data_IF_560291099879
#
_entry.id   IF_560291099879
#
_cell.length_a   1.000
_cell.length_b   1.000
_cell.length_c   1.000
_cell.angle_alpha   90.00
_cell.angle_beta   90.00
_cell.angle_gamma   90.00
#
_symmetry.space_group_name_H-M   'P 1'
#
loop_
_entity.id
_entity.type
_entity.pdbx_description
1 polymer ?
#
# COMPACT_ATOMS: atom_id res chain seq x y z
N UNK A 1 12.39 11.91 18.12
CA UNK A 1 10.91 12.62 17.51
C UNK A 1 11.53 12.65 15.86
N UNK A 2 10.93 12.40 14.80
CA UNK A 2 11.52 12.78 13.68
C UNK A 2 11.27 14.31 13.11
N UNK A 3 11.69 14.95 12.89
CA UNK A 3 11.48 16.40 12.34
C UNK A 3 10.93 16.00 10.76
N UNK A 4 9.74 16.38 10.89
CA UNK A 4 8.92 16.51 9.43
C UNK A 4 9.46 17.79 9.03
N UNK A 5 9.92 17.85 7.83
CA UNK A 5 10.49 19.13 7.10
C UNK A 5 10.05 19.02 5.54
N UNK A 6 9.33 20.04 4.93
CA UNK A 6 8.49 20.02 3.37
C UNK A 6 9.77 20.53 3.02
N UNK A 7 9.85 20.31 1.47
CA UNK A 7 10.59 20.59 0.13
C UNK A 7 10.28 21.58 0.09
N UNK A 8 11.29 22.73 -0.02
CA UNK A 8 11.13 24.26 -0.34
C UNK A 8 11.03 24.38 -1.82
N UNK A 9 11.11 22.95 -3.41
CA UNK A 9 11.10 23.23 -4.22
C UNK A 9 9.78 23.98 -5.15
N UNK A 10 9.83 24.82 -5.40
CA UNK A 10 8.28 25.51 -6.39
C UNK A 10 7.71 24.60 -7.03
N UNK A 11 8.38 23.42 -7.51
CA UNK A 11 7.24 22.04 -8.18
C UNK A 11 8.10 21.01 -7.98
N UNK A 12 6.99 19.58 -8.00
CA UNK A 12 7.61 18.48 -7.57
C UNK A 12 8.21 18.02 -9.13
N UNK A 13 9.45 17.85 -9.06
CA UNK A 13 10.04 16.97 -9.85
C UNK A 13 10.29 15.47 -9.87
N UNK A 14 9.56 14.32 -11.00
CA UNK A 14 9.54 13.08 -10.74
C UNK A 14 8.80 12.70 -9.52
N UNK A 15 7.50 12.91 -9.29
CA UNK A 15 6.81 12.41 -8.35
C UNK A 15 6.70 10.99 -7.78
N UNK A 16 6.81 11.21 -6.19
CA UNK A 16 6.41 10.04 -5.82
C UNK A 16 5.20 9.49 -5.52
N UNK A 17 4.37 10.89 -4.78
CA UNK A 17 3.25 11.15 -4.17
C UNK A 17 2.28 10.61 -5.45
N UNK A 18 1.20 10.04 -5.31
CA UNK A 18 -0.15 9.59 -6.24
C UNK A 18 -1.23 10.52 -5.36
N UNK A 19 -2.18 10.77 -5.94
CA UNK A 19 -3.17 11.36 -5.69
C UNK A 19 -4.69 10.87 -5.10
N UNK A 20 -5.41 11.35 -4.03
CA UNK A 20 -6.16 10.79 -3.55
C UNK A 20 -7.63 10.20 -4.59
N UNK A 21 -8.02 10.63 -5.65
CA UNK A 21 -8.69 9.97 -6.17
C UNK A 21 -8.61 8.71 -6.42
N UNK A 22 -6.81 8.18 -6.94
CA UNK A 22 -6.79 7.12 -6.97
C UNK A 22 -6.34 6.11 -5.83
N UNK A 23 -5.97 6.50 -4.76
CA UNK A 23 -6.47 5.93 -3.22
C UNK A 23 -8.07 5.45 -2.75
N UNK A 24 -8.83 6.54 -3.51
CA UNK A 24 -10.24 6.12 -2.89
C UNK A 24 -10.78 4.94 -4.14
N UNK A 25 -10.17 5.26 -5.33
CA UNK A 25 -10.61 4.38 -6.36
C UNK A 25 -10.27 2.69 -6.10
N UNK A 26 -9.19 2.61 -5.57
CA UNK A 26 -8.77 1.54 -5.19
C UNK A 26 -9.03 1.16 -4.16
N UNK A 27 -9.33 1.62 -2.78
CA UNK A 27 -10.29 1.36 -1.84
C UNK A 27 -11.70 0.43 -2.15
N UNK A 28 -12.32 1.50 -3.12
CA UNK A 28 -13.44 0.93 -3.57
C UNK A 28 -13.44 -0.76 -4.59
N UNK A 29 -12.56 -0.99 -5.25
CA UNK A 29 -11.97 -1.98 -5.57
C UNK A 29 -11.94 -3.44 -4.32
N UNK A 30 -11.77 -2.85 -3.50
CA UNK A 30 -11.99 -3.94 -2.63
C UNK A 30 -13.34 -4.51 -1.91
N UNK A 31 -14.49 -4.02 -2.69
CA UNK A 31 -15.79 -4.03 -2.85
C UNK A 31 -15.63 -5.07 -3.71
N UNK A 32 -16.83 -6.18 -3.33
CA UNK A 32 -17.68 -7.12 -4.27
C UNK A 32 -18.66 -6.43 -5.39
N UNK A 33 -18.57 -6.98 -6.32
CA UNK A 33 -19.41 -6.05 -7.64
C UNK A 33 -19.34 -4.48 -7.91
N UNK A 34 -18.35 -4.50 -7.10
CA UNK A 34 -18.37 -2.47 -7.33
C UNK A 34 -17.93 -1.98 -8.76
N UNK A 35 -17.91 -0.35 -9.00
CA UNK A 35 -17.57 0.13 -10.50
C UNK A 35 -17.60 1.21 -9.69
N UNK A 36 -16.18 1.47 -9.30
CA UNK A 36 -15.31 3.07 -9.03
C UNK A 36 -15.54 3.92 -9.98
N UNK A 37 -16.12 4.98 -9.85
CA UNK A 37 -16.20 6.60 -10.96
C UNK A 37 -15.42 7.47 -10.54
N UNK A 38 -14.45 8.08 -11.02
CA UNK A 38 -13.97 9.45 -11.10
C UNK A 38 -14.70 10.43 -11.27
N UNK A 39 -15.43 11.07 -10.67
CA UNK A 39 -16.23 12.67 -11.20
C UNK A 39 -14.99 13.74 -11.34
N UNK A 40 -15.28 13.88 -13.03
CA UNK A 40 -14.04 14.44 -13.55
C UNK A 40 -13.82 14.59 -14.55
N UNK A 41 -12.42 14.74 -15.20
CA UNK A 41 -12.12 14.78 -17.09
C UNK A 41 -11.51 13.13 -17.73
N UNK A 42 -12.01 12.82 -18.55
CA UNK A 42 -11.42 11.52 -19.09
C UNK A 42 -9.89 11.29 -19.17
N UNK A 43 -8.72 12.15 -18.36
CA UNK A 43 -7.72 12.22 -18.16
C UNK A 43 -6.76 11.41 -17.47
N UNK A 44 -7.74 12.19 -15.85
CA UNK A 44 -7.80 11.36 -14.70
C UNK A 44 -7.96 9.83 -14.76
N UNK A 45 -9.21 9.47 -15.08
CA UNK A 45 -9.72 7.73 -15.58
C UNK A 45 -8.63 7.05 -16.16
N UNK A 46 -8.15 7.78 -17.34
CA UNK A 46 -7.11 7.08 -18.27
C UNK A 46 -5.60 6.80 -17.31
N UNK A 47 -5.06 7.92 -16.51
CA UNK A 47 -3.97 7.66 -15.74
C UNK A 47 -3.96 6.77 -14.60
N UNK A 48 -5.24 6.70 -14.24
CA UNK A 48 -5.95 5.99 -13.29
C UNK A 48 -5.74 4.46 -13.89
N UNK A 49 -6.45 3.92 -14.70
CA UNK A 49 -6.49 3.01 -15.78
C UNK A 49 -5.26 1.93 -15.50
N UNK A 50 -3.95 3.28 -16.40
CA UNK A 50 -3.00 2.67 -16.84
C UNK A 50 -1.90 2.54 -15.53
N UNK A 51 -1.86 3.33 -14.73
CA UNK A 51 -1.21 2.77 -13.10
C UNK A 51 -1.84 1.23 -12.43
N UNK A 52 -3.03 1.30 -12.39
CA UNK A 52 -3.17 -0.01 -11.71
C UNK A 52 -3.02 -1.29 -12.73
N UNK A 53 -3.81 -1.06 -14.19
CA UNK A 53 -3.49 -2.33 -14.96
C UNK A 53 -2.06 -2.61 -14.92
N UNK A 54 -1.07 -1.84 -14.92
CA UNK A 54 0.68 -2.13 -15.17
C UNK A 54 1.26 -2.65 -13.42
N UNK A 55 0.04 -1.90 -12.39
CA UNK A 55 0.32 -2.80 -11.46
C UNK A 55 0.15 -3.87 -10.72
N UNK A 56 -1.12 -3.79 -10.87
CA UNK A 56 -1.97 -5.45 -10.68
C UNK A 56 -1.77 -6.16 -11.59
N UNK A 57 -1.24 -6.28 -13.02
CA UNK A 57 -1.58 -6.89 -14.65
C UNK A 57 -3.25 -7.89 -14.49
N UNK A 58 -4.06 -6.55 -14.03
CA UNK A 58 -5.78 -7.35 -13.81
C UNK A 58 -6.22 -6.35 -14.55
N UNK A 59 -7.55 -6.72 -15.22
CA UNK A 59 -8.58 -6.08 -16.15
C UNK A 59 -9.36 -5.05 -14.35
N UNK A 60 -9.14 -4.15 -14.91
CA UNK A 60 -9.63 -3.10 -13.92
C UNK A 60 -10.46 -2.23 -14.01
N UNK A 61 -12.22 -2.44 -13.26
CA UNK A 61 -13.28 -1.75 -13.13
C UNK A 61 -13.21 -0.45 -12.77
N UNK A 62 -12.81 0.78 -13.67
CA UNK A 62 -12.99 2.19 -13.30
C UNK A 62 -13.56 2.98 -14.15
N UNK A 63 -14.58 3.58 -13.82
CA UNK A 63 -15.42 4.74 -14.70
C UNK A 63 -14.94 6.62 -14.71
N UNK A 64 -15.85 7.03 -15.50
CA UNK A 64 -15.12 8.47 -15.46
C UNK A 64 -16.53 9.14 -15.81
N UNK A 65 -16.80 10.53 -15.12
CA UNK A 65 -18.29 11.16 -15.85
C UNK A 65 -18.16 11.54 -17.15
N UNK A 66 -16.60 11.86 -17.84
CA UNK A 66 -16.45 12.17 -18.81
C UNK A 66 -16.30 13.97 -18.93
N UNK A 67 -16.63 14.62 -17.76
CA UNK A 67 -16.66 16.38 -17.92
C UNK A 67 -15.76 16.76 -18.96
N UNK A 68 -16.90 17.07 -19.79
CA UNK A 68 -16.44 18.33 -20.91
C UNK A 68 -16.22 19.54 -20.56
N UNK A 69 -15.32 20.93 -21.04
CA UNK A 69 -15.67 22.18 -20.88
C UNK A 69 -16.95 22.73 -20.30
N UNK A 70 -17.40 22.57 -21.02
CA UNK A 70 -19.02 23.24 -21.06
C UNK A 70 -19.67 22.62 -19.37
N UNK A 71 -19.66 21.34 -19.47
CA UNK A 71 -20.18 20.76 -17.94
C UNK A 71 -18.88 21.62 -16.69
N UNK A 72 -17.95 21.79 -17.03
CA UNK A 72 -17.11 22.28 -15.85
C UNK A 72 -17.49 23.80 -15.36
N UNK A 73 -18.14 24.42 -16.34
CA UNK A 73 -19.05 25.55 -15.90
C UNK A 73 -19.64 25.63 -15.58
N UNK A 74 -20.89 24.72 -16.29
CA UNK A 74 -22.14 24.64 -15.91
C UNK A 74 -22.49 24.07 -14.91
N UNK A 75 -21.92 22.75 -14.50
CA UNK A 75 -22.20 21.89 -13.18
C UNK A 75 -22.44 20.53 -13.57
N UNK A 76 -21.62 19.83 -12.51
CA UNK A 76 -21.69 18.52 -13.04
C UNK A 76 -22.48 17.75 -12.77
N UNK A 77 -23.71 17.65 -12.18
CA UNK A 77 -24.72 16.74 -12.11
C UNK A 77 -25.31 15.71 -13.12
N UNK A 78 -25.61 16.41 -13.87
CA UNK A 78 -26.21 15.78 -15.14
C UNK A 78 -25.19 14.62 -15.99
N UNK A 79 -23.92 15.02 -15.73
CA UNK A 79 -22.79 13.99 -15.81
C UNK A 79 -22.59 12.84 -14.75
N UNK A 80 -22.55 12.92 -13.56
CA UNK A 80 -22.77 11.92 -12.23
C UNK A 80 -24.21 11.37 -12.52
N UNK A 81 -25.41 11.98 -12.68
CA UNK A 81 -26.57 11.06 -13.09
C UNK A 81 -26.56 10.17 -13.93
N UNK A 82 -26.20 10.52 -15.39
CA UNK A 82 -25.89 9.94 -16.47
C UNK A 82 -24.71 8.47 -16.27
N UNK A 83 -23.97 9.38 -15.78
CA UNK A 83 -22.56 7.80 -15.32
C UNK A 83 -23.45 6.51 -14.57
N UNK A 84 -23.83 7.24 -13.57
CA UNK A 84 -24.60 6.35 -12.70
C UNK A 84 -25.63 5.40 -13.17
N UNK A 85 -26.79 6.01 -13.97
CA UNK A 85 -27.55 5.17 -14.95
C UNK A 85 -26.74 4.37 -15.71
N UNK A 86 -25.88 5.01 -16.51
CA UNK A 86 -25.34 4.21 -17.55
C UNK A 86 -24.72 2.62 -16.56
N UNK A 87 -24.00 3.02 -15.97
CA UNK A 87 -23.40 1.97 -15.16
C UNK A 87 -24.36 0.79 -14.79
N UNK A 88 -25.16 1.10 -14.09
CA UNK A 88 -26.34 0.56 -13.54
C UNK A 88 -26.84 -0.27 -14.84
N UNK A 89 -27.11 0.27 -15.64
CA UNK A 89 -27.99 -0.58 -17.08
C UNK A 89 -26.93 -1.68 -17.62
N UNK A 90 -25.58 -1.53 -17.22
CA UNK A 90 -24.31 -2.07 -18.58
C UNK A 90 -23.36 -3.03 -17.43
N UNK A 91 -23.59 -2.95 -16.14
CA UNK A 91 -22.84 -3.58 -15.28
C UNK A 91 -23.46 -4.02 -13.91
N UNK A 92 -24.65 -3.76 -13.52
CA UNK A 92 -25.76 -4.04 -12.67
C UNK A 92 -24.69 -4.58 -11.60
N UNK A 93 -24.00 -3.37 -10.77
CA UNK A 93 -23.28 -3.73 -9.86
C UNK A 93 -23.98 -3.43 -8.62
N UNK A 94 -23.34 -3.78 -7.26
CA UNK A 94 -23.68 -3.70 -6.10
C UNK A 94 -23.73 -2.30 -5.52
N UNK A 95 -22.43 -1.88 -5.88
CA UNK A 95 -21.98 -0.35 -5.29
C UNK A 95 -21.45 0.28 -6.24
N UNK A 96 -21.33 1.89 -6.32
CA UNK A 96 -20.46 2.53 -6.89
C UNK A 96 -20.17 3.60 -6.68
N UNK A 97 -18.97 3.16 -5.79
CA UNK A 97 -18.10 4.61 -5.34
C UNK A 97 -17.64 5.75 -6.56
N UNK A 98 -18.32 6.92 -5.69
CA UNK A 98 -17.74 8.04 -6.58
C UNK A 98 -16.76 8.82 -5.90
N UNK A 99 -16.03 8.73 -6.10
CA UNK A 99 -14.44 10.15 -6.07
C UNK A 99 -14.85 11.42 -6.82
N UNK A 100 -14.18 12.41 -6.29
CA UNK A 100 -14.34 13.52 -7.09
C UNK A 100 -13.00 13.63 -7.46
N UNK A 101 -12.58 15.03 -7.86
CA UNK A 101 -11.44 15.23 -8.64
C UNK A 101 -11.06 16.50 -8.06
N UNK A 102 -9.62 17.01 -8.73
CA UNK A 102 -9.27 18.49 -8.52
C UNK A 102 -10.45 19.25 -8.96
N UNK A 103 -10.85 18.99 -10.49
CA UNK A 103 -11.39 20.09 -11.03
C UNK A 103 -13.17 20.37 -10.59
N UNK A 104 -13.47 19.47 -10.38
CA UNK A 104 -14.64 19.44 -9.20
C UNK A 104 -14.47 19.44 -8.13
N UNK A 105 -13.70 19.49 -7.34
CA UNK A 105 -13.28 20.31 -5.88
C UNK A 105 -13.12 21.43 -5.86
N UNK A 106 -12.21 22.13 -6.90
CA UNK A 106 -12.19 23.65 -7.33
C UNK A 106 -13.17 24.25 -7.60
N UNK A 107 -14.59 23.74 -8.31
CA UNK A 107 -15.23 24.16 -8.91
C UNK A 107 -16.64 24.14 -7.51
N UNK A 108 -16.22 23.04 -6.80
CA UNK A 108 -17.53 23.00 -5.56
C UNK A 108 -18.71 22.34 -5.75
N UNK A 109 -18.60 21.38 -6.83
CA UNK A 109 -19.77 20.27 -6.70
C UNK A 109 -19.63 19.56 -6.09
N UNK A 110 -21.55 19.74 -4.99
CA UNK A 110 -22.10 18.61 -3.92
C UNK A 110 -22.25 17.46 -4.30
N UNK A 111 -21.42 16.95 -4.05
CA UNK A 111 -21.29 15.26 -4.59
C UNK A 111 -22.54 14.54 -3.61
N UNK A 112 -22.36 14.78 -2.10
CA UNK A 112 -23.58 14.43 -1.37
C UNK A 112 -24.72 15.25 -1.81
N UNK A 113 -25.04 16.02 -2.35
CA UNK A 113 -26.11 16.81 -3.06
C UNK A 113 -26.65 16.15 -4.53
N UNK A 114 -25.89 16.01 -4.98
CA UNK A 114 -25.87 14.97 -6.80
C UNK A 114 -26.62 13.37 -6.01
N UNK A 115 -25.69 13.03 -5.25
CA UNK A 115 -26.61 11.09 -5.24
C UNK A 115 -27.58 11.71 -4.46
N UNK A 116 -27.94 12.39 -3.10
CA UNK A 116 -29.07 12.37 -2.33
C UNK A 116 -30.60 12.65 -3.94
N UNK A 117 -30.18 13.31 -4.65
CA UNK A 117 -31.06 14.37 -5.69
C UNK A 117 -31.41 12.86 -6.80
N UNK A 118 -30.05 12.25 -7.46
CA UNK A 118 -30.12 11.46 -8.23
C UNK A 118 -30.78 9.75 -7.34
N UNK A 119 -30.95 9.67 -6.11
CA UNK A 119 -31.85 8.42 -5.50
C UNK A 119 -33.35 9.16 -5.22
N UNK A 120 -33.75 10.07 -5.33
CA UNK A 120 -34.98 11.16 -5.08
C UNK A 120 -35.77 10.71 -6.54
N UNK A 121 -35.18 10.90 -7.52
CA UNK A 121 -35.37 10.95 -9.12
C UNK A 121 -35.28 9.88 -9.68
N UNK A 122 -34.56 8.52 -8.99
CA UNK A 122 -34.35 7.37 -9.22
C UNK A 122 -34.41 6.50 -8.69
N UNK A 123 -35.73 5.39 -7.89
CA UNK A 123 -36.06 4.65 -6.95
C UNK A 123 -35.96 3.56 -7.41
N UNK A 124 -35.59 3.20 -8.52
CA UNK A 124 -35.19 2.05 -9.01
C UNK A 124 -33.39 1.63 -8.74
N UNK A 125 -32.92 2.99 -8.18
CA UNK A 125 -31.31 2.48 -7.91
C UNK A 125 -30.99 1.88 -6.49
N UNK A 126 -32.46 1.66 -5.66
CA UNK A 126 -32.47 1.38 -4.48
C UNK A 126 -31.95 0.12 -3.95
N UNK A 127 -31.46 -1.07 -4.70
CA UNK A 127 -30.65 -1.97 -4.76
C UNK A 127 -29.20 -1.50 -4.99
N UNK A 128 -28.73 -0.47 -5.28
CA UNK A 128 -27.73 -0.15 -5.51
C UNK A 128 -26.79 0.67 -4.67
N UNK A 129 -26.04 0.46 -3.84
CA UNK A 129 -25.07 1.39 -2.61
C UNK A 129 -24.40 2.05 -3.56
N UNK A 130 -24.56 3.40 -3.54
CA UNK A 130 -23.96 4.66 -4.21
C UNK A 130 -22.99 5.58 -2.70
N UNK A 131 -22.17 5.23 -2.82
CA UNK A 131 -20.94 6.04 -1.70
C UNK A 131 -20.07 7.13 -2.56
N UNK A 132 -20.11 7.98 -1.84
CA UNK A 132 -19.42 9.62 -2.41
C UNK A 132 -18.23 9.82 -1.33
N UNK A 133 -17.11 10.31 -1.98
CA UNK A 133 -16.08 10.75 -1.40
C UNK A 133 -15.82 11.88 -1.99
N UNK A 134 -14.84 12.45 -1.17
CA UNK A 134 -14.41 13.89 -1.11
C UNK A 134 -12.56 13.80 -1.53
N UNK A 135 -12.48 13.62 -2.31
CA UNK A 135 -10.68 13.32 -2.93
C UNK A 135 -9.96 14.44 -3.71
N UNK A 136 -10.09 15.47 -3.12
CA UNK A 136 -9.19 16.91 -3.87
C UNK A 136 -7.67 16.35 -4.18
N UNK A 137 -7.36 16.49 -5.60
CA UNK A 137 -5.78 15.41 -5.99
C UNK A 137 -4.97 16.88 -6.11
N UNK A 138 -5.16 18.18 -4.89
CA UNK A 138 -4.28 18.90 -4.99
C UNK A 138 -4.03 19.14 -3.19
N UNK A 139 -4.63 18.33 -2.59
CA UNK A 139 -4.29 17.93 -1.42
C UNK A 139 -4.11 16.99 -1.01
N UNK A 140 -3.45 16.50 0.12
CA UNK A 140 -3.60 14.76 0.66
C UNK A 140 -2.66 13.97 0.01
N UNK A 141 -2.16 12.65 0.04
CA UNK A 141 -2.02 11.60 -1.01
C UNK A 141 -2.91 10.57 -1.35
N UNK A 142 -2.55 9.37 -1.96
CA UNK A 142 -2.67 8.22 -1.89
C UNK A 142 -3.84 7.66 -0.43
N UNK A 143 -3.03 7.63 0.40
CA UNK A 143 -3.10 7.12 1.73
C UNK A 143 -4.64 7.94 2.14
N UNK A 144 -4.26 9.30 2.11
CA UNK A 144 -5.67 10.17 2.69
C UNK A 144 -6.93 9.76 1.65
N UNK A 145 -6.76 9.50 0.05
CA UNK A 145 -7.80 9.46 -0.46
C UNK A 145 -8.51 7.96 -0.24
N UNK A 146 -7.69 7.02 0.36
CA UNK A 146 -7.85 5.54 1.07
C UNK A 146 -8.90 5.26 2.03
N UNK A 147 -7.90 6.50 3.14
CA UNK A 147 -8.57 5.90 4.55
C UNK A 147 -10.29 6.64 4.09
N UNK A 148 -10.19 8.17 3.67
CA UNK A 148 -11.44 8.98 3.20
C UNK A 148 -12.68 7.84 2.35
N UNK A 149 -12.00 7.44 1.60
CA UNK A 149 -13.07 6.28 0.85
C UNK A 149 -13.89 5.05 1.89
N UNK A 150 -12.91 4.22 3.03
CA UNK A 150 -13.38 3.58 3.93
C UNK A 150 -13.79 3.85 4.52
N UNK A 151 -13.70 5.66 5.52
CA UNK A 151 -14.85 6.22 5.89
C UNK A 151 -16.00 6.35 5.24
N UNK A 152 -16.10 6.71 3.88
CA UNK A 152 -17.56 6.74 3.58
C UNK A 152 -18.20 5.19 3.62
N UNK A 153 -17.51 4.57 3.03
CA UNK A 153 -18.01 3.16 2.93
C UNK A 153 -18.99 2.67 4.37
N UNK A 154 -17.92 2.97 5.62
CA UNK A 154 -18.62 2.29 6.66
C UNK A 154 -19.85 3.37 7.09
N UNK A 155 -19.37 4.87 6.87
CA UNK A 155 -20.61 5.84 7.12
C UNK A 155 -22.00 5.89 6.28
N UNK A 156 -21.80 4.79 5.18
CA UNK A 156 -22.97 5.01 4.24
C UNK A 156 -23.39 3.34 4.61
N UNK A 157 -22.76 2.31 4.74
CA UNK A 157 -23.47 1.00 4.44
C UNK A 157 -23.58 0.65 6.23
N UNK A 158 -22.20 0.80 7.04
CA UNK A 158 -22.84 -0.05 8.30
C UNK A 158 -24.09 1.02 8.93
N UNK A 159 -25.16 0.65 9.72
CA UNK A 159 -26.39 0.89 10.39
C UNK A 159 -25.43 1.78 11.50
N UNK A 160 -26.16 2.56 11.46
CA UNK A 160 -25.90 3.45 13.10
C UNK A 160 -26.64 2.99 14.17
N UNK A 161 -25.84 1.92 15.00
CA UNK A 161 -26.94 0.87 15.70
C UNK A 161 -26.20 0.28 16.70
N UNK A 162 -26.38 0.39 17.93
CA UNK A 162 -25.72 -0.66 18.43
C UNK A 162 -26.22 -2.15 18.83
N UNK A 163 -25.53 -2.89 18.72
CA UNK A 163 -26.05 -4.28 18.31
C UNK A 163 -26.10 -4.46 19.93
N UNK A 164 -27.30 -5.56 20.21
CA UNK A 164 -27.90 -6.01 21.60
C UNK A 164 -26.95 -7.16 21.91
N UNK A 165 -26.33 -7.75 21.32
CA UNK A 165 -25.40 -8.71 21.10
C UNK A 165 -24.20 -8.63 20.21
N UNK A 166 -22.88 -8.77 20.36
CA UNK A 166 -21.95 -8.89 19.44
C UNK A 166 -21.72 -10.50 19.33
N UNK A 167 -21.23 -10.85 18.35
CA UNK A 167 -20.04 -12.21 18.21
C UNK A 167 -19.09 -12.11 18.24
N UNK A 168 -17.97 -12.30 19.34
CA UNK A 168 -16.99 -12.21 19.76
C UNK A 168 -15.94 -13.21 18.82
N UNK A 169 -16.28 -13.88 17.79
CA UNK A 169 -15.65 -14.92 17.25
C UNK A 169 -15.31 -14.13 15.63
N UNK A 170 -16.29 -12.92 15.34
CA UNK A 170 -16.28 -11.83 14.56
C UNK A 170 -15.36 -11.12 14.50
N UNK A 171 -14.39 -10.42 13.83
CA UNK A 171 -13.35 -9.72 13.92
C UNK A 171 -13.59 -8.48 12.32
N UNK A 172 -13.35 -7.39 12.49
CA UNK A 172 -13.43 -6.51 11.50
C UNK A 172 -11.96 -6.15 11.35
N UNK A 173 -11.27 -5.99 9.89
CA UNK A 173 -10.21 -5.62 9.52
C UNK A 173 -10.35 -4.32 8.70
N UNK A 174 -9.36 -3.89 8.81
CA UNK A 174 -9.10 -2.55 8.12
C UNK A 174 -7.84 -2.16 7.70
N UNK A 175 -7.94 -2.94 6.46
CA UNK A 175 -5.95 -2.84 5.85
C UNK A 175 -5.70 -1.51 5.35
N UNK A 176 -4.51 -0.99 5.52
CA UNK A 176 -3.91 0.38 5.09
C UNK A 176 -3.17 -0.09 3.42
N UNK A 177 -3.59 1.02 2.75
CA UNK A 177 -3.68 1.07 1.52
C UNK A 177 -2.11 0.56 0.63
N UNK A 178 -1.02 0.33 2.05
CA UNK A 178 0.27 0.22 1.87
C UNK A 178 0.52 -1.41 1.83
N UNK A 179 -0.75 -2.23 1.89
CA UNK A 179 -0.58 -3.67 1.89
C UNK A 179 -1.36 -4.10 0.44
N UNK A 180 -0.26 -5.28 0.30
CA UNK A 180 -0.87 -5.86 -1.16
C UNK A 180 -1.83 -6.90 -0.61
N UNK A 181 -2.45 -7.57 -2.03
CA UNK A 181 -3.28 -8.59 -2.02
C UNK A 181 -2.80 -9.94 -0.99
N UNK A 182 -1.83 -10.07 -1.54
CA UNK A 182 -1.18 -10.83 -0.56
C UNK A 182 -1.05 -11.00 1.19
N UNK A 183 -0.55 -9.25 1.64
CA UNK A 183 -0.63 -9.53 2.91
C UNK A 183 -2.08 -9.60 3.67
N UNK A 184 -2.89 -9.53 2.83
CA UNK A 184 -4.13 -9.48 3.39
C UNK A 184 -4.69 -11.12 3.52
N UNK A 185 -4.42 -11.84 2.67
CA UNK A 185 -4.10 -13.26 2.45
C UNK A 185 -3.54 -14.00 3.77
N UNK A 186 -2.37 -13.42 4.40
CA UNK A 186 -1.60 -13.98 4.84
C UNK A 186 -2.53 -13.38 6.53
N UNK A 187 -2.70 -12.38 6.54
CA UNK A 187 -3.22 -11.88 8.23
C UNK A 187 -4.93 -12.80 8.04
N UNK A 188 -5.54 -13.03 6.86
CA UNK A 188 -6.81 -13.90 7.20
C UNK A 188 -5.98 -15.29 7.36
N UNK A 189 -5.24 -15.78 7.23
CA UNK A 189 -4.22 -16.72 7.56
C UNK A 189 -4.13 -17.03 8.92
N UNK A 190 -3.62 -15.78 9.31
CA UNK A 190 -3.62 -15.97 10.52
C UNK A 190 -4.82 -15.65 11.57
N UNK A 191 -5.59 -14.65 11.20
CA UNK A 191 -7.05 -14.67 12.07
C UNK A 191 -7.52 -16.07 12.25
N UNK A 192 -7.57 -16.57 10.96
CA UNK A 192 -8.71 -18.26 10.95
C UNK A 192 -7.70 -18.47 11.80
N UNK A 193 -6.66 -18.92 11.86
CA UNK A 193 -5.52 -19.68 12.34
C UNK A 193 -5.91 -19.79 14.63
N UNK A 194 -6.93 -18.95 14.46
CA UNK A 194 -7.35 -18.33 15.95
C UNK A 194 -8.55 -18.65 16.10
N UNK A 195 -9.26 -19.32 15.12
CA UNK A 195 -11.07 -19.56 15.09
C UNK A 195 -11.75 -18.06 15.47
N UNK A 196 -11.15 -17.33 14.76
CA UNK A 196 -12.03 -16.29 14.28
C UNK A 196 -11.91 -15.96 12.91
N UNK A 197 -13.52 -15.49 12.83
CA UNK A 197 -13.91 -15.37 11.90
C UNK A 197 -13.65 -13.39 10.95
N UNK A 198 -12.71 -13.29 10.29
CA UNK A 198 -12.48 -11.97 9.50
C UNK A 198 -13.52 -11.02 8.57
N UNK A 199 -13.82 -9.90 8.65
CA UNK A 199 -14.58 -9.23 7.72
C UNK A 199 -13.46 -7.78 7.31
N UNK A 200 -12.84 -8.19 6.33
CA UNK A 200 -11.89 -6.95 5.74
C UNK A 200 -12.93 -6.01 5.07
N UNK A 201 -12.45 -4.46 5.38
CA UNK A 201 -12.99 -3.69 4.04
C UNK A 201 -11.83 -2.38 4.31
N UNK A 202 -11.27 -2.57 3.16
CA UNK A 202 -12.01 -3.05 2.16
C UNK A 202 -10.93 -4.37 2.17
N UNK A 203 -11.30 -5.27 1.00
CA UNK A 203 -10.37 -6.89 0.61
C UNK A 203 -10.42 -6.94 -0.74
N UNK A 204 -8.38 -6.63 -0.89
CA UNK A 204 -8.39 -6.59 -1.95
C UNK A 204 -7.61 -7.80 -2.83
N UNK A 205 -7.72 -8.74 -1.46
CA UNK A 205 -7.33 -9.99 -1.99
C UNK A 205 -8.41 -10.87 -2.37
N UNK A 206 -9.45 -10.80 -2.55
CA UNK A 206 -10.27 -11.37 -3.57
C UNK A 206 -11.10 -10.70 -4.79
N UNK A 207 -10.03 -9.56 -5.22
CA UNK A 207 -10.56 -8.29 -6.24
C UNK A 207 -9.23 -8.30 -6.80
N UNK A 208 -8.13 -8.29 -6.34
CA UNK A 208 -6.98 -7.69 -7.14
C UNK A 208 -5.72 -8.67 -7.14
N UNK A 209 -5.98 -10.40 -6.91
CA UNK A 209 -4.69 -11.14 -6.70
C UNK A 209 -4.05 -12.15 -7.51
N UNK A 210 -4.63 -12.03 -8.62
CA UNK A 210 -3.96 -12.59 -10.20
C UNK A 210 -4.88 -13.95 -10.21
N UNK A 211 -6.24 -13.95 -9.83
CA UNK A 211 -6.46 -15.06 -10.29
C UNK A 211 -7.32 -15.12 -11.38
N UNK A 212 -7.56 -16.03 -12.15
CA UNK A 212 -7.79 -15.77 -13.70
C UNK A 212 -9.85 -16.42 -13.46
N UNK A 213 -10.95 -15.59 -13.65
CA UNK A 213 -12.16 -16.01 -13.12
C UNK A 213 -12.37 -17.07 -14.33
N UNK A 214 -13.55 -17.61 -14.20
CA UNK A 214 -14.51 -18.18 -14.84
C UNK A 214 -15.11 -17.46 -15.84
N UNK A 215 -16.01 -16.81 -15.90
CA UNK A 215 -16.42 -15.69 -16.66
C UNK A 215 -15.87 -14.39 -16.06
N UNK A 216 -16.32 -13.61 -17.68
CA UNK A 216 -15.94 -12.40 -17.33
C UNK A 216 -17.27 -11.64 -16.59
N UNK A 217 -16.73 -10.74 -15.60
CA UNK A 217 -17.15 -9.17 -15.00
C UNK A 217 -17.20 -8.28 -14.95
N UNK A 218 -17.66 -7.35 -15.60
CA UNK A 218 -17.47 -5.43 -15.85
C UNK A 218 -17.21 -5.03 -14.25
N UNK A 219 -17.56 -5.82 -13.20
CA UNK A 219 -17.62 -4.89 -12.13
C UNK A 219 -15.95 -5.83 -11.25
N UNK A 220 -15.55 -5.62 -10.08
CA UNK A 220 -14.85 -6.36 -9.53
C UNK A 220 -15.49 -7.81 -9.24
N UNK A 221 -14.22 -8.55 -9.12
CA UNK A 221 -14.64 -9.85 -9.47
C UNK A 221 -15.04 -10.59 -7.37
N UNK A 222 -14.35 -10.36 -6.97
CA UNK A 222 -14.14 -10.39 -5.07
C UNK A 222 -14.12 -9.23 -4.39
N UNK A 223 -14.09 -9.17 -3.40
CA UNK A 223 -13.94 -8.12 -1.98
C UNK A 223 -14.40 -8.33 -1.22
N UNK A 224 -15.33 -7.58 -0.46
CA UNK A 224 -16.28 -7.91 0.40
C UNK A 224 -17.88 -7.25 -0.11
N UNK A 225 -18.55 -7.89 0.60
CA UNK A 225 -19.77 -7.09 -0.25
C UNK A 225 -20.69 -6.44 0.84
N UNK A 226 -21.52 -5.73 -0.01
CA UNK A 226 -21.94 -5.23 0.70
C UNK A 226 -23.14 -5.40 2.33
N UNK A 227 -23.87 -6.15 2.06
CA UNK A 227 -24.06 -6.72 3.43
C UNK A 227 -22.88 -7.27 4.10
N UNK A 228 -22.14 -8.14 4.33
CA UNK A 228 -20.66 -8.02 4.92
C UNK A 228 -20.59 -7.29 5.55
N UNK A 229 -20.27 -6.01 4.84
CA UNK A 229 -19.93 -4.36 5.55
C UNK A 229 -21.67 -4.31 6.36
N UNK A 230 -22.48 -3.74 6.20
CA UNK A 230 -23.40 -4.03 6.67
C UNK A 230 -23.43 -4.71 8.40
N UNK A 231 -22.86 -6.04 8.13
CA UNK A 231 -22.83 -6.71 9.29
C UNK A 231 -21.69 -6.26 10.17
N UNK A 232 -20.61 -5.61 9.98
CA UNK A 232 -19.62 -5.28 10.52
C UNK A 232 -20.03 -4.58 12.72
N UNK A 233 -21.02 -4.03 12.19
CA UNK A 233 -21.73 -3.68 13.42
C UNK A 233 -21.62 -4.63 14.65
N UNK A 234 -21.73 -6.16 14.19
CA UNK A 234 -22.09 -7.03 15.14
C UNK A 234 -20.81 -8.03 15.52
N UNK A 235 -19.50 -7.65 14.75
CA UNK A 235 -18.39 -8.08 15.26
C UNK A 235 -18.02 -7.66 16.96
N UNK A 236 -17.14 -8.34 17.57
CA UNK A 236 -16.47 -8.42 18.85
C UNK A 236 -15.30 -7.62 18.72
N UNK A 237 -14.48 -7.25 17.81
CA UNK A 237 -13.29 -6.67 17.47
C UNK A 237 -13.13 -5.89 16.38
N UNK A 238 -12.69 -4.32 16.16
CA UNK A 238 -11.85 -3.99 15.14
C UNK A 238 -10.75 -4.00 14.80
N UNK A 239 -9.61 -4.67 14.25
CA UNK A 239 -8.34 -4.57 13.88
C UNK A 239 -8.38 -3.30 12.96
N UNK A 240 -7.48 -1.96 13.08
CA UNK A 240 -7.36 -1.06 12.00
C UNK A 240 -5.48 -1.38 11.53
N UNK A 241 -4.83 -1.22 10.92
CA UNK A 241 -3.58 -1.20 10.00
C UNK A 241 -2.95 -0.22 9.47
N UNK A 242 -2.27 0.56 10.23
CA UNK A 242 -1.49 1.76 9.70
C UNK A 242 -2.26 2.84 10.65
N UNK A 243 -1.57 3.84 10.80
CA UNK A 243 -2.09 5.15 11.04
C UNK A 243 -3.08 6.22 10.52
N UNK A 244 -3.26 5.65 9.48
CA UNK A 244 -4.53 6.60 7.98
C UNK A 244 -5.84 5.95 8.58
N UNK A 245 -5.61 4.32 8.94
CA UNK A 245 -6.67 3.61 9.62
C UNK A 245 -7.44 4.10 10.45
N UNK A 246 -7.07 4.96 11.48
CA UNK A 246 -7.37 5.76 12.85
C UNK A 246 -9.08 5.79 12.79
N UNK A 247 -9.26 6.72 11.36
CA UNK A 247 -10.45 7.57 11.31
C UNK A 247 -11.35 6.65 10.86
N UNK A 248 -11.27 5.70 9.51
CA UNK A 248 -11.87 5.15 9.52
C UNK A 248 -12.71 4.01 10.87
N UNK A 249 -11.36 3.63 11.99
CA UNK A 249 -11.91 2.95 12.85
C UNK A 249 -12.78 3.25 13.90
N UNK A 250 -12.34 4.78 14.29
CA UNK A 250 -13.08 6.02 14.71
C UNK A 250 -14.61 6.03 13.95
N UNK A 251 -14.90 6.02 12.93
CA UNK A 251 -16.24 5.95 12.19
C UNK A 251 -16.83 4.78 12.68
N UNK A 252 -16.27 3.83 12.62
CA UNK A 252 -16.62 2.17 12.98
C UNK A 252 -17.21 2.41 14.53
N UNK A 253 -16.59 2.53 15.35
CA UNK A 253 -16.50 2.35 16.61
C UNK A 253 -17.54 3.71 17.07
N UNK A 254 -18.21 4.41 16.64
CA UNK A 254 -18.80 5.45 16.89
C UNK A 254 -20.14 4.96 16.49
N UNK A 255 -20.28 4.54 15.09
CA UNK A 255 -21.64 4.31 14.56
C UNK A 255 -22.35 2.86 15.45
N UNK A 256 -21.15 1.91 15.62
CA UNK A 256 -21.45 0.26 16.17
C UNK A 256 -21.10 0.35 17.64
N UNK A 257 -20.00 0.98 17.97
CA UNK A 257 -20.09 0.48 19.15
C UNK A 257 -19.11 -0.30 19.44
N UNK A 258 -18.28 -1.19 18.13
CA UNK A 258 -17.34 -1.97 18.49
C UNK A 258 -15.93 -1.45 18.69
N UNK A 259 -15.21 -1.38 19.36
CA UNK A 259 -14.32 -1.34 20.23
C UNK A 259 -12.76 -1.77 18.77
N UNK A 260 -11.91 -0.64 18.91
CA UNK A 260 -11.24 -1.30 17.85
C UNK A 260 -9.54 -1.31 18.19
N UNK A 261 -8.66 -1.93 17.77
CA UNK A 261 -6.89 -1.75 18.18
C UNK A 261 -6.52 -1.42 16.94
N UNK A 262 -5.56 -0.82 16.83
CA UNK A 262 -4.90 0.10 16.00
C UNK A 262 -3.54 -0.57 16.24
N UNK A 263 -2.64 -0.98 15.02
CA UNK A 263 -1.81 -1.66 14.60
C UNK A 263 -0.97 -0.81 13.71
N UNK A 264 0.49 -0.19 14.39
CA UNK A 264 0.86 0.92 12.82
C UNK A 264 1.24 -0.13 12.03
N UNK A 265 1.48 -1.11 12.44
CA UNK A 265 2.63 -1.91 11.44
C UNK A 265 2.50 -3.28 11.72
N UNK A 266 2.51 -4.36 11.14
CA UNK A 266 2.92 -6.04 11.03
C UNK A 266 3.51 -6.44 10.39
N UNK A 267 4.70 -5.86 10.36
CA UNK A 267 6.04 -5.94 9.93
C UNK A 267 7.35 -5.91 10.69
N UNK A 268 7.87 -6.69 11.27
CA UNK A 268 8.78 -6.96 12.47
C UNK A 268 8.78 -7.67 13.57
N UNK A 269 9.78 -8.21 13.73
CA UNK A 269 9.40 -9.21 14.97
C UNK A 269 8.29 -8.43 16.11
N UNK A 270 8.78 -7.37 16.74
CA UNK A 270 7.83 -6.51 17.84
C UNK A 270 6.84 -6.64 17.56
N UNK A 271 6.09 -6.26 16.30
CA UNK A 271 4.98 -6.16 15.52
C UNK A 271 4.32 -7.11 15.79
N UNK A 272 4.91 -7.53 14.73
CA UNK A 272 4.12 -9.54 14.68
C UNK A 272 3.83 -10.18 16.22
N UNK A 273 4.70 -9.87 17.29
CA UNK A 273 4.48 -10.46 18.46
C UNK A 273 3.21 -9.59 19.42
N UNK A 274 3.44 -8.18 19.20
CA UNK A 274 1.97 -7.46 19.41
C UNK A 274 0.93 -8.17 18.63
N UNK A 275 0.71 -8.88 17.61
CA UNK A 275 -0.43 -8.98 17.02
C UNK A 275 -0.94 -10.37 17.79
N UNK A 276 0.06 -11.28 17.44
CA UNK A 276 -0.21 -12.80 17.98
C UNK A 276 -0.90 -12.38 19.26
N UNK A 277 -0.47 -12.07 19.90
CA UNK A 277 -0.43 -11.95 21.77
C UNK A 277 -2.04 -11.43 21.46
N UNK A 278 -2.12 -10.56 21.02
CA UNK A 278 -3.64 -9.45 20.65
C UNK A 278 -4.78 -10.28 20.68
N UNK A 279 -4.39 -11.20 19.46
CA UNK A 279 -5.14 -12.99 19.02
C UNK A 279 -5.32 -13.52 19.82
N UNK A 280 -4.46 -13.85 20.35
CA UNK A 280 -4.61 -14.70 21.95
C UNK A 280 -5.09 -14.19 22.90
N UNK A 281 -5.18 -13.42 23.08
CA UNK A 281 -6.19 -12.41 23.96
C UNK A 281 -7.79 -12.45 23.89
N UNK A 282 -7.66 -11.97 22.41
CA UNK A 282 -9.34 -11.77 22.13
C UNK A 282 -10.26 -13.08 21.50
N UNK A 283 -9.23 -14.03 21.19
CA UNK A 283 -9.65 -14.95 20.82
C UNK A 283 -9.99 -16.34 22.11
N UNK A 284 -9.13 -15.78 23.05
CA UNK A 284 -8.87 -17.18 24.45
C UNK A 284 -7.95 -18.30 23.73
N UNK A 285 -7.64 -18.43 22.93
CA UNK A 285 -6.77 -19.60 21.89
C UNK A 285 -5.35 -19.43 22.09
N UNK A 286 -4.34 -20.23 22.59
CA UNK A 286 -2.97 -19.85 22.38
C UNK A 286 -2.57 -19.98 21.38
N UNK A 287 -0.99 -19.00 21.05
CA UNK A 287 -0.40 -18.64 19.97
C UNK A 287 -0.42 -20.43 18.81
N UNK A 288 -1.14 -20.93 17.37
CA UNK A 288 -0.65 -21.88 16.96
C UNK A 288 0.47 -22.61 16.46
N UNK A 289 0.77 -23.41 16.75
CA UNK A 289 2.20 -23.91 16.71
C UNK A 289 2.82 -23.49 15.36
N UNK A 290 2.54 -23.42 14.13
CA UNK A 290 2.35 -23.04 12.90
C UNK A 290 3.19 -21.47 13.45
N UNK A 291 2.75 -20.76 13.40
CA UNK A 291 3.39 -19.31 14.25
C UNK A 291 4.27 -18.79 15.08
N UNK A 292 4.29 -20.09 16.51
CA UNK A 292 5.45 -20.27 16.73
C UNK A 292 6.70 -21.12 16.27
N UNK A 293 6.57 -21.78 14.93
CA UNK A 293 7.47 -22.01 14.49
C UNK A 293 7.37 -21.06 13.41
N UNK A 294 7.44 -20.26 12.84
CA UNK A 294 7.57 -19.02 11.87
C UNK A 294 8.10 -17.66 12.78
N UNK A 295 8.05 -17.84 13.88
CA UNK A 295 8.80 -16.66 14.78
C UNK A 295 9.73 -17.15 15.44
N UNK A 296 10.31 -18.63 15.49
CA UNK A 296 11.47 -19.20 15.60
C UNK A 296 12.66 -18.75 14.32
N UNK A 297 11.74 -19.27 12.90
CA UNK A 297 12.50 -18.84 11.90
C UNK A 297 12.69 -17.72 11.40
N UNK A 298 11.61 -16.21 11.88
CA UNK A 298 11.99 -15.07 11.54
C UNK A 298 13.17 -14.88 12.70
N UNK A 299 13.56 -15.44 13.80
CA UNK A 299 14.86 -14.72 14.39
C UNK A 299 15.83 -15.35 13.76
N UNK A 300 15.60 -16.63 13.46
CA UNK A 300 16.90 -17.31 12.58
C UNK A 300 16.80 -16.25 11.66
N UNK A 301 16.33 -15.99 10.42
CA UNK A 301 16.80 -14.82 9.22
C UNK A 301 17.31 -13.58 9.72
N UNK A 302 16.62 -13.34 11.10
CA UNK A 302 16.96 -11.75 11.50
C UNK A 302 18.88 -11.99 12.24
N UNK A 303 19.28 -13.29 12.68
CA UNK A 303 20.62 -13.23 12.70
C UNK A 303 21.49 -13.60 11.31
N UNK A 304 20.94 -14.04 10.68
CA UNK A 304 21.41 -14.24 9.13
C UNK A 304 21.43 -13.03 8.42
N UNK A 305 20.75 -12.15 8.59
CA UNK A 305 20.47 -10.93 7.60
C UNK A 305 21.05 -10.04 8.18
N UNK A 306 21.50 -9.94 9.72
CA UNK A 306 21.78 -9.06 10.36
C UNK A 306 23.47 -8.43 9.91
N UNK A 307 24.55 -9.52 9.39
CA UNK A 307 25.17 -9.61 8.67
C UNK A 307 25.51 -8.54 7.92
N UNK A 308 24.57 -8.70 6.66
CA UNK A 308 24.22 -7.86 5.61
C UNK A 308 23.34 -6.31 5.40
N UNK A 309 22.84 -6.07 6.53
CA UNK A 309 21.47 -5.13 6.60
C UNK A 309 22.26 -4.03 8.20
N UNK A 310 22.97 -4.57 8.75
CA UNK A 310 23.54 -4.13 10.20
C UNK A 310 24.56 -2.88 9.42
N UNK A 311 24.63 -1.52 10.16
CA UNK A 311 25.31 -0.39 9.68
C UNK A 311 25.05 0.05 8.06
N UNK A 312 24.38 -0.42 7.32
CA UNK A 312 23.58 -0.65 6.01
C UNK A 312 23.12 1.04 6.10
N UNK A 313 22.92 1.88 4.86
CA UNK A 313 22.23 3.17 4.58
C UNK A 313 21.19 3.08 3.56
N UNK A 314 19.74 3.41 4.55
CA UNK A 314 18.97 3.35 3.09
C UNK A 314 18.54 4.26 3.19
N UNK A 315 18.15 4.63 1.38
CA UNK A 315 17.65 5.69 0.85
C UNK A 315 15.81 5.76 0.74
N UNK A 316 14.74 5.51 1.26
CA UNK A 316 13.60 5.09 1.55
C UNK A 316 12.95 6.46 1.20
N UNK A 317 11.70 6.12 0.29
CA UNK A 317 10.45 6.94 -0.26
C UNK A 317 9.21 6.03 -0.35
N UNK A 318 8.11 6.91 0.50
CA UNK A 318 7.23 6.09 0.73
C UNK A 318 6.24 6.73 0.70
N UNK A 319 4.63 6.40 0.94
CA UNK A 319 3.66 6.48 1.83
C UNK A 319 4.14 6.63 3.31
N UNK A 320 3.81 7.13 3.84
CA UNK A 320 3.53 7.53 5.49
C UNK A 320 4.07 6.21 6.43
N UNK A 321 2.84 5.26 6.54
CA UNK A 321 2.55 4.25 7.16
C UNK A 321 3.44 2.95 6.36
N UNK A 322 3.92 2.60 5.11
CA UNK A 322 4.72 1.87 4.45
C UNK A 322 6.00 2.61 4.91
N UNK A 323 6.58 4.28 5.10
CA UNK A 323 7.94 4.28 5.51
C UNK A 323 8.01 4.23 6.75
N UNK A 324 6.79 4.02 7.39
CA UNK A 324 7.10 3.98 9.22
C UNK A 324 7.22 2.41 9.33
N UNK A 325 6.82 1.25 8.38
CA UNK A 325 6.98 -0.24 8.82
C UNK A 325 8.21 -0.47 8.30
N UNK A 326 8.73 0.10 6.82
CA UNK A 326 10.03 -0.23 6.70
C UNK A 326 11.33 0.47 6.86
N UNK A 327 11.33 1.61 7.57
CA UNK A 327 12.38 2.09 8.12
C UNK A 327 12.36 1.33 9.62
N UNK A 328 11.14 1.38 10.62
CA UNK A 328 10.91 0.59 11.87
C UNK A 328 11.71 -0.65 11.58
N UNK A 329 11.35 -1.83 10.52
CA UNK A 329 11.86 -2.67 10.55
C UNK A 329 13.27 -3.08 10.37
N UNK A 330 13.91 -1.89 9.24
CA UNK A 330 15.23 -2.45 8.85
C UNK A 330 16.60 -1.96 9.88
N UNK A 331 15.94 -0.65 10.99
CA UNK A 331 16.24 -0.10 11.65
C UNK A 331 16.64 -1.50 13.16
N UNK A 332 15.48 -2.23 13.31
CA UNK A 332 15.27 -3.10 14.33
C UNK A 332 16.61 -4.50 13.85
N UNK A 333 16.94 -4.48 12.52
CA UNK A 333 18.01 -5.04 11.48
C UNK A 333 19.19 -4.38 11.68
N UNK A 334 19.55 -3.51 12.85
CA UNK A 334 21.02 -2.55 12.79
C UNK A 334 21.07 -1.30 11.09
N UNK A 335 19.98 -1.04 10.59
CA UNK A 335 20.22 -0.77 9.44
C UNK A 335 20.09 0.92 9.49
N UNK A 336 20.84 1.93 8.91
CA UNK A 336 20.43 3.53 9.39
C UNK A 336 19.67 3.82 8.08
N UNK A 337 19.14 4.78 8.11
CA UNK A 337 18.34 5.81 7.82
C UNK A 337 18.93 6.81 6.96
N UNK A 338 19.18 6.47 5.80
CA UNK A 338 20.50 8.00 4.96
C UNK A 338 18.82 8.99 4.82
N UNK A 339 17.97 8.37 3.91
CA UNK A 339 17.40 9.32 3.25
C UNK A 339 16.03 8.58 3.59
N UNK A 340 14.58 9.75 4.49
CA UNK A 340 13.26 9.29 4.42
C UNK A 340 12.57 10.09 3.72
N UNK A 341 11.75 10.10 2.57
CA UNK A 341 10.62 10.86 1.91
C UNK A 341 9.40 10.21 1.81
N UNK A 342 8.20 11.31 1.75
CA UNK A 342 7.25 10.96 1.92
C UNK A 342 6.26 11.58 1.46
N UNK A 343 5.31 11.36 1.24
CA UNK A 343 4.32 11.99 0.46
C UNK A 343 3.39 12.99 1.06
N UNK A 344 2.88 12.88 2.41
CA UNK A 344 1.55 13.12 2.71
C UNK A 344 2.09 13.55 4.17
N UNK A 345 1.17 14.31 5.03
CA UNK A 345 1.31 14.45 6.53
C UNK A 345 1.10 13.35 7.27
N UNK A 346 1.81 12.82 8.30
CA UNK A 346 0.78 12.38 9.19
C UNK A 346 1.47 12.06 10.67
N UNK A 347 0.25 11.15 11.61
CA UNK A 347 1.04 11.61 13.21
C UNK A 347 2.13 10.55 13.16
N UNK A 348 2.13 9.81 12.10
CA UNK A 348 3.49 8.16 12.74
C UNK A 348 4.29 8.77 11.80
N UNK A 349 4.83 9.97 11.06
CA UNK A 349 6.20 10.24 10.96
C UNK A 349 7.22 10.98 12.18
N UNK A 350 6.44 11.26 12.97
CA UNK A 350 7.15 11.81 14.62
C UNK A 350 7.79 10.53 15.11
N UNK A 351 7.44 9.37 15.07
CA UNK A 351 7.90 7.83 15.36
C UNK A 351 8.85 7.15 14.94
N UNK A 352 9.54 8.17 13.09
CA UNK A 352 10.08 7.34 12.42
C UNK A 352 11.75 7.67 13.61
N UNK A 353 12.31 6.08 13.01
CA UNK A 353 13.78 5.98 13.76
C UNK A 353 14.90 6.63 12.77
N UNK A 354 14.76 8.12 12.70
CA UNK A 354 15.66 9.22 12.19
C UNK A 354 15.24 10.35 12.20
N UNK A 355 16.07 11.19 12.04
CA UNK A 355 16.54 12.75 12.39
C UNK A 355 15.27 13.58 11.80
N UNK A 356 15.29 12.89 10.69
CA UNK A 356 14.43 14.14 9.50
C UNK A 356 13.85 13.46 8.64
N UNK A 357 12.63 13.90 8.44
CA UNK A 357 11.40 12.88 7.30
C UNK A 357 11.00 13.99 6.24
N UNK A 358 11.54 14.25 4.73
CA UNK A 358 10.81 14.89 4.04
C UNK A 358 9.54 14.91 3.40
N UNK A 359 9.12 15.64 3.34
CA UNK A 359 7.58 16.00 2.30
C UNK A 359 8.35 16.15 1.46
N UNK A 360 8.25 15.25 -0.26
CA UNK A 360 9.09 15.75 -0.81
C UNK A 360 8.96 14.48 -2.07
N UNK A 361 9.47 14.74 -2.87
CA UNK A 361 9.71 13.80 -4.58
C UNK A 361 10.93 13.11 -4.59
N UNK A 362 10.48 12.19 -5.70
CA UNK A 362 11.86 11.44 -6.17
C UNK A 362 13.19 11.77 -6.50
N UNK A 363 12.99 13.21 -6.33
CA UNK A 363 14.33 14.17 -6.92
C UNK A 363 15.13 14.57 -5.41
N UNK A 364 14.21 14.87 -4.65
CA UNK A 364 14.48 14.75 -3.23
C UNK A 364 14.95 13.54 -2.61
N UNK A 365 14.29 12.58 -2.78
CA UNK A 365 15.08 11.17 -1.96
C UNK A 365 16.32 11.04 -3.10
N UNK A 366 16.05 11.00 -4.34
CA UNK A 366 17.69 10.70 -5.10
C UNK A 366 18.73 12.32 -4.28
N UNK A 367 18.41 13.46 -4.49
CA UNK A 367 19.43 14.06 -3.67
C UNK A 367 19.86 13.25 -2.36
N UNK A 368 18.99 12.94 -1.66
CA UNK A 368 19.70 12.13 -0.07
C UNK A 368 20.07 10.71 -0.18
N UNK A 369 20.26 10.47 -1.35
CA UNK A 369 20.54 9.20 -1.35
C UNK A 369 22.28 9.35 -1.79
N UNK A 370 22.79 9.83 -1.73
CA UNK A 370 23.77 10.16 -2.36
C UNK A 370 25.13 9.17 -1.59
N UNK A 371 25.11 9.03 -0.45
CA UNK A 371 25.50 7.75 1.04
C UNK A 371 25.12 6.82 0.82
N UNK A 372 23.63 6.52 0.55
CA UNK A 372 22.77 5.31 0.58
C UNK A 372 23.64 3.52 -0.21
N UNK A 373 23.47 2.66 0.59
CA UNK A 373 23.47 1.31 0.14
C UNK A 373 22.56 0.99 -1.01
N UNK A 374 21.30 0.85 -0.59
CA UNK A 374 20.20 0.70 -0.90
C UNK A 374 18.98 1.57 -1.58
N UNK A 375 18.47 1.75 -2.44
CA UNK A 375 17.35 2.58 -2.88
C UNK A 375 15.88 1.70 -2.33
N UNK A 376 14.93 1.98 -1.41
CA UNK A 376 13.30 1.76 -0.89
C UNK A 376 12.29 2.22 -1.65
N UNK A 377 11.89 1.99 -3.08
CA UNK A 377 10.85 2.86 -3.27
C UNK A 377 9.72 2.38 -4.38
N UNK A 378 8.77 2.74 -4.99
CA UNK A 378 7.98 2.16 -5.57
C UNK A 378 8.75 2.14 -7.38
N UNK A 379 8.04 1.65 -8.36
CA UNK A 379 9.44 1.40 -10.01
C UNK A 379 9.71 2.43 -10.49
N UNK A 380 8.59 3.90 -9.97
CA UNK A 380 9.30 5.23 -10.43
C UNK A 380 10.94 5.73 -10.38
N UNK A 381 11.41 5.18 -8.89
CA UNK A 381 12.54 5.07 -8.65
C UNK A 381 13.86 4.35 -9.32
N UNK A 382 13.08 3.94 -10.44
CA UNK A 382 14.53 3.06 -10.90
C UNK A 382 15.65 4.25 -11.74
N UNK A 383 15.04 4.83 -11.95
CA UNK A 383 16.32 6.18 -12.72
C UNK A 383 16.98 6.71 -12.03
N UNK A 384 16.44 6.59 -10.86
CA UNK A 384 17.51 7.45 -9.37
C UNK A 384 18.31 6.63 -9.14
N UNK A 385 17.55 5.07 -8.95
CA UNK A 385 19.22 3.90 -8.70
C UNK A 385 19.79 4.06 -9.80
N UNK A 386 19.52 3.81 -10.89
CA UNK A 386 20.31 3.44 -12.13
C UNK A 386 21.40 4.69 -12.22
N UNK A 387 20.94 6.21 -11.62
CA UNK A 387 21.82 7.54 -12.35
C UNK A 387 22.83 6.98 -10.82
N UNK A 388 22.33 6.78 -9.31
CA UNK A 388 23.23 6.38 -8.35
C UNK A 388 23.81 4.95 -8.36
N UNK A 389 23.85 3.92 -9.47
CA UNK A 389 24.05 2.82 -8.96
C UNK A 389 24.41 2.01 -7.99
N UNK A 390 22.94 2.60 -7.39
CA UNK A 390 22.02 1.95 -6.47
C UNK A 390 21.59 0.37 -6.39
N UNK A 391 21.46 -0.73 -6.25
CA UNK A 391 20.44 -1.34 -5.94
C UNK A 391 18.95 -1.29 -5.17
N UNK A 392 18.09 -1.51 -6.17
CA UNK A 392 16.94 -1.03 -5.79
C UNK A 392 15.40 -2.18 -5.53
N UNK A 393 14.95 -1.71 -4.29
CA UNK A 393 14.09 -2.89 -4.02
C UNK A 393 12.94 -1.70 -3.98
N UNK A 394 12.21 -2.88 -4.77
CA UNK A 394 10.41 -2.14 -5.15
C UNK A 394 9.25 -2.83 -3.83
N UNK A 395 8.24 -1.54 -3.83
CA UNK A 395 7.73 -1.95 -3.26
C UNK A 395 6.57 0.10 -2.98
N UNK A 396 5.66 -0.33 -3.12
CA UNK A 396 4.40 0.25 -2.65
C UNK A 396 4.22 0.40 -4.40
N UNK A 397 3.06 1.32 -4.25
CA UNK A 397 2.45 1.50 -5.61
C UNK A 397 2.96 2.71 -6.30
N UNK A 398 2.83 2.47 -7.67
CA UNK A 398 2.74 1.52 -8.53
C UNK A 398 4.59 0.47 -8.38
N UNK A 399 4.05 -0.92 -8.80
CA UNK A 399 5.14 -1.35 -9.15
C UNK A 399 4.66 -2.24 -10.82
N UNK A 400 5.50 -1.78 -11.45
CA UNK A 400 5.16 -2.62 -12.93
C UNK A 400 7.11 -2.62 -13.74
N UNK A 401 7.87 -2.62 -13.36
CA UNK A 401 8.91 -3.27 -13.81
C UNK A 401 9.23 -4.82 -13.11
N UNK A 402 8.33 -5.03 -12.00
CA UNK A 402 8.57 -6.67 -11.13
C UNK A 402 7.25 -7.44 -11.62
N UNK A 403 7.37 -8.74 -11.50
CA UNK A 403 6.29 -9.55 -11.43
C UNK A 403 6.03 -9.38 -10.22
N UNK A 404 4.73 -9.99 -9.81
CA UNK A 404 4.31 -10.13 -8.60
C UNK A 404 3.81 -9.42 -7.62
N UNK A 405 3.59 -8.16 -8.03
CA UNK A 405 2.94 -7.28 -6.84
C UNK A 405 2.29 -7.49 -6.16
N UNK A 406 1.14 -7.58 -6.15
CA UNK A 406 0.09 -8.52 -5.85
C UNK A 406 0.40 -9.93 -5.11
N UNK A 407 1.14 -10.19 -4.84
CA UNK A 407 1.54 -11.37 -3.95
C UNK A 407 2.91 -10.91 -3.32
N UNK A 408 3.15 -10.29 -3.46
CA UNK A 408 4.18 -9.42 -2.28
C UNK A 408 3.11 -9.79 -0.75
N UNK A 409 4.49 -10.29 0.18
CA UNK A 409 3.88 -10.72 1.46
C UNK A 409 5.00 -10.29 2.59
N UNK A 410 4.95 -8.90 3.53
CA UNK A 410 5.53 -8.07 4.25
C UNK A 410 5.35 -8.00 5.43
N UNK A 411 4.01 -8.72 5.78
CA UNK A 411 3.47 -8.75 6.94
C UNK A 411 3.61 -10.06 7.81
N UNK A 412 3.38 -10.08 8.83
CA UNK A 412 3.49 -11.76 9.81
C UNK A 412 4.68 -11.70 9.84
N UNK A 413 5.38 -12.91 10.68
CA UNK A 413 6.90 -13.44 10.70
C UNK A 413 7.33 -14.26 9.28
N UNK A 414 6.28 -14.74 8.22
CA UNK A 414 6.52 -14.68 7.09
C UNK A 414 6.89 -13.38 6.42
N UNK A 415 6.28 -12.76 6.15
CA UNK A 415 6.73 -11.75 5.34
C UNK A 415 7.93 -10.93 5.69
N UNK A 416 7.78 -10.45 7.34
CA UNK A 416 9.23 -10.00 7.35
C UNK A 416 10.34 -10.81 7.36
N UNK A 417 10.23 -11.99 7.60
CA UNK A 417 11.36 -12.68 6.93
C UNK A 417 11.53 -12.99 6.14
N UNK A 418 11.15 -13.32 4.87
CA UNK A 418 10.84 -12.93 3.48
C UNK A 418 11.75 -11.95 3.08
N UNK A 419 11.03 -10.29 3.33
CA UNK A 419 11.77 -8.97 3.30
C UNK A 419 12.89 -9.16 3.89
N UNK A 420 13.30 -9.68 5.03
CA UNK A 420 14.98 -9.65 5.02
C UNK A 420 15.42 -10.17 4.21
N UNK A 421 15.31 -11.42 4.01
CA UNK A 421 15.77 -12.20 2.52
C UNK A 421 15.91 -11.33 1.79
N UNK A 422 15.13 -11.20 1.13
CA UNK A 422 15.06 -9.81 0.21
C UNK A 422 15.67 -8.57 -0.61
N UNK A 423 15.91 -8.04 1.17
CA UNK A 423 16.87 -7.01 1.13
C UNK A 423 18.31 -7.64 1.43
N UNK A 424 18.56 -8.59 1.88
CA UNK A 424 19.73 -9.19 2.48
C UNK A 424 20.69 -9.70 1.71
N UNK A 425 19.63 -10.71 0.21
CA UNK A 425 20.45 -10.81 -1.06
C UNK A 425 21.28 -9.49 -1.70
N UNK A 426 19.44 -8.42 -1.87
CA UNK A 426 20.48 -7.23 -2.84
C UNK A 426 21.53 -7.12 -1.97
N UNK A 427 21.31 -6.63 -1.26
CA UNK A 427 22.94 -6.21 -0.11
C UNK A 427 24.44 -6.81 -0.78
N UNK A 428 23.99 -8.40 -0.65
CA UNK A 428 25.20 -9.51 -0.55
C UNK A 428 25.78 -9.21 -2.23
N UNK A 429 24.91 -9.54 -3.18
CA UNK A 429 24.95 -9.16 -4.83
C UNK A 429 25.52 -8.10 -5.58
N UNK A 430 26.03 -7.05 -4.47
CA UNK A 430 26.68 -5.89 -4.64
C UNK A 430 27.75 -5.87 -4.18
N UNK A 431 28.28 -6.97 -2.87
CA UNK A 431 29.60 -7.14 -2.73
C UNK A 431 30.30 -8.25 -3.39
N UNK A 432 30.35 -8.08 -4.79
CA UNK A 432 31.13 -9.24 -5.44
C UNK A 432 32.67 -9.31 -4.90
N UNK A 433 32.96 -10.37 -4.04
CA UNK A 433 34.44 -10.66 -3.63
C UNK A 433 34.87 -10.72 -4.85
N UNK A 434 35.99 -10.10 -4.99
CA UNK A 434 36.87 -10.36 -5.96
C UNK A 434 37.95 -11.71 -6.32
N UNK A 435 36.94 -12.19 -7.57
CA UNK A 435 36.84 -13.56 -7.84
C UNK A 435 38.21 -13.61 -8.16
N UNK A 436 39.21 -14.86 -8.02
CA UNK A 436 40.57 -15.09 -8.72
C UNK A 436 40.78 -14.26 -10.00
N UNK A 437 39.84 -14.15 -10.72
CA UNK A 437 40.08 -13.60 -12.20
C UNK A 437 40.30 -11.96 -11.96
N UNK A 438 39.36 -11.67 -11.70
CA UNK A 438 39.21 -10.34 -11.18
C UNK A 438 41.14 -9.77 -10.35
N UNK A 439 41.53 -10.55 -9.90
CA UNK A 439 42.62 -10.30 -9.41
C UNK A 439 44.19 -10.46 -10.50
N UNK A 440 43.59 -11.10 -11.37
CA UNK A 440 44.30 -11.25 -12.96
C UNK A 440 45.41 -9.61 -13.53
N UNK A 441 43.37 -9.08 -13.69
CA UNK A 441 43.47 -7.43 -14.12
C UNK A 441 44.47 -6.67 -13.35
N UNK A 442 44.22 -7.02 -11.72
CA UNK A 442 45.26 -6.03 -10.79
C UNK A 442 46.82 -6.94 -10.56
N UNK A 443 47.20 -7.47 -10.58
CA UNK A 443 48.46 -8.24 -10.77
C UNK A 443 49.35 -7.58 -12.12
N UNK A 444 50.19 -6.88 -11.86
CA UNK A 444 51.44 -6.26 -12.77
C UNK A 444 51.68 -7.32 -13.72
N UNK A 445 51.30 -7.50 -14.89
CA UNK A 445 52.23 -8.73 -16.13
C UNK A 445 53.37 -8.68 -15.48
N UNK A 446 53.86 -9.90 -15.15
CA UNK A 446 55.18 -10.54 -14.46
C UNK A 446 56.03 -9.61 -15.60
N UNK A 447 57.10 -8.96 -15.41
CA UNK A 447 57.68 -8.17 -16.46
C UNK A 447 58.67 -9.66 -17.05
N UNK A 448 59.00 -10.10 -18.20
CA UNK A 448 59.82 -11.27 -18.96
C UNK A 448 61.03 -11.33 -18.18
N UNK A 449 60.99 -12.52 -17.61
CA UNK A 449 62.47 -12.34 -17.39
C UNK A 449 63.35 -12.85 -18.42
N UNK A 450 64.17 -12.04 -18.72
CA UNK A 450 65.29 -11.38 -19.81
C UNK A 450 66.38 -13.02 -19.58
N UNK A 451 66.27 -13.46 -20.30
CA UNK A 451 67.19 -14.61 -20.58
C UNK A 451 68.42 -14.69 -19.91
N UNK A 452 69.39 -14.85 -18.79
CA UNK A 452 70.25 -14.54 -18.50
C UNK A 452 71.30 -15.01 -19.71
N UNK A 453 72.43 -14.48 -20.21
CA UNK A 453 73.52 -14.99 -21.23
C UNK A 453 73.88 -15.98 -20.87
N UNK A 454 74.15 -16.88 -21.41
CA UNK A 454 74.85 -18.07 -21.66
C UNK A 454 76.16 -17.96 -21.04
N UNK A 455 76.71 -18.11 -19.93
CA UNK A 455 78.51 -18.35 -19.77
C UNK A 455 79.10 -19.30 -20.53
N UNK A 456 79.70 -18.65 -21.55
CA UNK A 456 80.43 -19.57 -22.37
C UNK A 456 81.36 -20.04 -21.41
N UNK A 457 81.72 -21.52 -21.72
CA UNK A 457 82.59 -22.21 -21.30
C UNK A 457 83.72 -22.21 -22.13
N UNK A 458 84.60 -21.29 -21.52
CA UNK A 458 86.08 -21.42 -22.38
C UNK A 458 86.88 -22.64 -22.10
N UNK A 459 87.66 -23.10 -22.95
CA UNK A 459 88.31 -24.53 -23.03
C UNK A 459 89.26 -24.98 -22.05
#
# INVERSE_FOLDING_TARGET
>A
MAQVVKSTKACTVNPLKMSQPIGGALAFMGMRGTMPLLHGSQGCTSFGLVLFVRHFREAIPLQTTAMSEVATVLGGFENVEQAVLNIVKKTNPELIGICSTGVTEVKGDDLKGFVRSIRQRHPELDGVALVQCSTPDFSGAFEDGWSKAVTAMIEELVPEALAASRDAKRVNVLPGCHLAPGDIDEMRDVIEAFGLEPTFLPDLSGSLDGHIPEDFTPTTLGGTGCEEARGMGLAGWTIAIGEQMRTPAEALERRSGVPYRLFERLTGLGACDEFMLFLSEISGQPVPRKYRRQRGQLVDAMLDGHFHIGGRRFAIGAEPDLLFALTSTLTEMGGLVASAVTTTTSPILAKLPCETVLLGDLEDLESGAADADILVTHSHGRQAAERLHLPHYRIGIPMFDTLGAAHLVTVGYRGTRDLIFAIGNMLMNRHHEPSPDDWRDAWPAASPVSPEPAKELVP
#
